data_IF_677662815877
#
_entry.id   IF_677662815877
#
_cell.length_a   1.000
_cell.length_b   1.000
_cell.length_c   1.000
_cell.angle_alpha   90.00
_cell.angle_beta   90.00
_cell.angle_gamma   90.00
#
_symmetry.space_group_name_H-M   'P 1'
#
loop_
_entity.id
_entity.type
_entity.pdbx_description
1 polymer ?
#
# COMPACT_ATOMS: atom_id res chain seq x y z
N UNK A 1 -10.58 -3.14 0.78
CA UNK A 1 -10.90 -2.36 -0.70
C UNK A 1 -9.53 -2.82 -1.47
N UNK A 2 -8.19 -3.75 -1.08
CA UNK A 2 -7.18 -4.04 -1.82
C UNK A 2 -7.55 -5.66 -2.51
N UNK A 3 -9.06 -6.44 -1.53
CA UNK A 3 -9.41 -7.40 -1.88
C UNK A 3 -9.97 -7.24 -3.21
N UNK A 4 -10.52 -6.18 -3.77
CA UNK A 4 -11.09 -6.21 -4.76
C UNK A 4 -10.66 -5.46 -5.97
N UNK A 5 -9.06 -5.07 -5.45
CA UNK A 5 -8.35 -4.23 -6.64
C UNK A 5 -7.75 -5.62 -7.18
N UNK A 6 -7.08 -6.99 -5.96
CA UNK A 6 -6.12 -7.58 -6.32
C UNK A 6 -7.03 -9.38 -5.51
N UNK A 7 -7.64 -9.40 -6.63
CA UNK A 7 -8.64 -10.60 -6.11
C UNK A 7 -7.46 -11.96 -6.30
N UNK A 8 -6.64 -12.31 -6.91
CA UNK A 8 -6.13 -13.52 -7.39
C UNK A 8 -4.79 -13.64 -6.18
N UNK A 9 -5.04 -13.00 -5.26
CA UNK A 9 -4.14 -12.78 -3.66
C UNK A 9 -4.58 -12.53 -2.41
N UNK A 10 -6.20 -12.79 -2.29
CA UNK A 10 -7.14 -12.14 -1.59
C UNK A 10 -6.65 -13.52 -0.06
N UNK A 11 -6.22 -14.54 -0.96
CA UNK A 11 -6.21 -15.52 0.31
C UNK A 11 -5.02 -15.43 1.13
N UNK A 12 -3.62 -15.18 0.91
CA UNK A 12 -2.69 -14.39 1.30
C UNK A 12 -2.55 -13.10 2.22
N UNK A 13 -3.43 -12.38 1.53
CA UNK A 13 -4.09 -10.76 2.16
C UNK A 13 -4.56 -11.31 3.64
N UNK A 14 -5.41 -12.93 3.98
CA UNK A 14 -5.46 -12.95 5.04
C UNK A 14 -4.57 -13.27 6.04
N UNK A 15 -3.59 -13.83 5.47
CA UNK A 15 -2.37 -14.35 6.44
C UNK A 15 -1.52 -13.06 7.32
N UNK A 16 -2.28 -11.59 6.35
CA UNK A 16 -1.30 -10.54 7.00
C UNK A 16 -2.06 -9.45 7.91
N UNK A 17 -1.26 -8.45 8.86
CA UNK A 17 -1.78 -7.74 9.55
C UNK A 17 -2.24 -6.38 9.21
N UNK A 18 -3.44 -6.28 8.74
CA UNK A 18 -3.55 -4.45 7.70
C UNK A 18 -3.91 -3.20 8.88
N UNK A 19 -2.06 -2.47 8.71
CA UNK A 19 -2.15 -1.57 9.39
C UNK A 19 -2.19 -0.10 8.50
N UNK A 20 -3.64 0.40 8.74
CA UNK A 20 -3.72 1.49 7.95
C UNK A 20 -3.22 3.01 8.72
N UNK A 21 -1.71 3.68 8.18
CA UNK A 21 -1.76 5.38 8.12
C UNK A 21 -2.78 5.94 7.85
N UNK A 22 -3.97 6.36 8.75
CA UNK A 22 -4.78 7.48 7.53
C UNK A 22 -4.44 8.68 8.11
N UNK A 23 -4.16 9.73 6.99
CA UNK A 23 -3.89 11.00 7.19
C UNK A 23 -4.95 11.23 7.15
N UNK A 24 -5.08 12.66 7.57
CA UNK A 24 -6.13 13.13 7.88
C UNK A 24 -6.97 13.42 7.38
N UNK A 25 -8.43 13.19 8.14
CA UNK A 25 -10.18 13.12 7.47
C UNK A 25 -10.84 14.22 7.73
N UNK A 26 -11.54 14.85 6.71
CA UNK A 26 -12.73 15.87 6.27
C UNK A 26 -12.46 16.91 5.59
N UNK A 27 -12.88 18.18 4.98
CA UNK A 27 -12.71 19.19 4.51
C UNK A 27 -11.28 19.26 3.91
N UNK A 28 -10.16 19.01 4.95
CA UNK A 28 -9.00 18.74 4.76
C UNK A 28 -8.28 17.95 4.23
N UNK A 29 -9.05 16.88 3.80
CA UNK A 29 -8.09 15.67 2.97
C UNK A 29 -8.82 15.93 1.49
N UNK A 30 -9.74 16.49 1.20
CA UNK A 30 -10.08 17.29 -0.20
C UNK A 30 -9.30 18.06 -0.60
N UNK A 31 -9.11 19.25 0.00
CA UNK A 31 -7.97 20.04 -0.11
C UNK A 31 -6.42 19.17 -0.44
N UNK A 32 -5.95 18.42 0.22
CA UNK A 32 -4.73 18.28 0.25
C UNK A 32 -4.59 17.25 -1.20
N UNK A 33 -5.56 16.08 -1.27
CA UNK A 33 -5.62 15.54 -2.55
C UNK A 33 -5.55 16.61 -3.51
N UNK A 34 -6.63 17.59 -3.73
CA UNK A 34 -6.70 18.56 -4.90
C UNK A 34 -5.43 19.41 -5.06
N UNK A 35 -4.57 19.43 -4.05
CA UNK A 35 -3.05 20.13 -4.06
C UNK A 35 -2.15 19.30 -4.47
N UNK A 36 -2.08 17.85 -3.87
CA UNK A 36 -1.16 16.62 -4.20
C UNK A 36 -1.38 16.75 -6.08
N UNK A 37 -2.62 16.56 -6.54
CA UNK A 37 -2.48 16.39 -7.67
C UNK A 37 -2.31 17.59 -8.78
N UNK A 38 -2.61 19.00 -8.14
CA UNK A 38 -1.92 20.01 -8.59
C UNK A 38 -0.82 20.08 -8.81
N UNK A 39 0.00 20.27 -7.84
CA UNK A 39 1.82 19.58 -7.26
C UNK A 39 2.36 18.78 -8.12
N UNK A 40 2.13 17.74 -8.04
CA UNK A 40 2.76 16.41 -8.61
C UNK A 40 2.16 15.78 -9.73
N UNK A 41 0.75 16.44 -9.98
CA UNK A 41 0.30 15.39 -11.52
C UNK A 41 -0.05 14.18 -11.21
N UNK A 42 0.19 13.62 -10.18
CA UNK A 42 -0.13 11.86 -9.59
C UNK A 42 -0.85 12.40 -8.27
N UNK A 43 -1.48 11.16 -7.94
CA UNK A 43 -1.90 10.67 -6.54
C UNK A 43 -1.20 9.83 -5.57
N UNK A 44 -0.62 10.13 -4.35
CA UNK A 44 0.21 9.81 -3.60
C UNK A 44 -0.81 7.82 -3.98
N UNK A 45 0.78 6.94 -4.50
CA UNK A 45 0.39 5.58 -4.23
C UNK A 45 0.48 5.26 -3.49
N UNK A 46 -0.01 3.49 -2.84
CA UNK A 46 0.33 3.51 -1.74
C UNK A 46 1.75 2.80 -1.33
N UNK A 47 2.60 2.79 -0.59
CA UNK A 47 3.76 2.53 -0.12
C UNK A 47 3.32 0.92 0.41
N UNK A 48 3.78 -0.23 0.17
CA UNK A 48 3.68 -1.84 1.08
C UNK A 48 4.99 -2.01 0.88
N UNK A 49 5.18 -2.66 2.41
CA UNK A 49 6.19 -3.20 3.58
C UNK A 49 6.15 -4.47 4.10
N UNK A 50 6.80 -5.15 3.77
CA UNK A 50 7.26 -6.39 4.60
C UNK A 50 8.27 -5.85 5.44
N UNK A 51 7.87 -6.46 7.08
CA UNK A 51 8.47 -5.88 8.04
C UNK A 51 8.64 -7.42 8.95
N UNK A 52 10.19 -7.63 9.36
CA UNK A 52 10.74 -8.46 10.73
C UNK A 52 9.46 -8.15 12.00
N UNK A 53 8.58 -8.53 12.62
CA UNK A 53 8.04 -8.47 13.25
C UNK A 53 8.48 -8.40 15.19
N UNK A 54 9.59 -9.13 14.94
CA UNK A 54 11.32 -8.44 16.15
C UNK A 54 11.55 -7.22 16.21
N UNK A 55 11.98 -7.38 15.25
CA UNK A 55 13.01 -6.28 15.10
C UNK A 55 12.71 -5.08 14.30
N UNK A 56 11.26 -5.03 14.00
CA UNK A 56 11.13 -4.00 12.95
C UNK A 56 11.58 -3.61 11.65
N UNK A 57 12.56 -4.15 11.26
CA UNK A 57 13.83 -4.22 9.97
C UNK A 57 12.32 -4.34 8.75
N UNK A 58 12.49 -3.66 7.75
CA UNK A 58 12.14 -3.69 6.26
C UNK A 58 13.32 -4.68 5.74
N UNK A 59 12.09 -5.75 4.90
CA UNK A 59 12.92 -6.67 4.41
C UNK A 59 12.33 -6.70 3.14
N UNK A 60 11.16 -5.83 2.72
CA UNK A 60 11.17 -5.61 1.47
C UNK A 60 10.20 -4.39 0.99
N UNK A 61 10.15 -3.49 -0.09
CA UNK A 61 9.25 -2.76 0.09
C UNK A 61 9.09 -2.34 -1.46
N UNK A 62 7.59 -1.89 -1.62
CA UNK A 62 6.77 -1.57 -2.87
C UNK A 62 6.35 -0.38 -2.98
N UNK A 63 7.23 0.97 -3.76
CA UNK A 63 6.45 2.06 -3.89
C UNK A 63 5.43 1.94 -5.00
N UNK A 64 4.26 2.35 -4.55
CA UNK A 64 3.08 2.00 -5.31
C UNK A 64 2.75 0.51 -6.08
N UNK A 65 1.74 0.32 -6.34
CA UNK A 65 1.80 -0.87 -7.15
C UNK A 65 0.91 -1.22 -8.63
N UNK A 66 1.06 -1.34 -9.40
CA UNK A 66 0.61 -1.97 -10.46
C UNK A 66 -0.36 -3.47 -10.31
N UNK A 67 -1.20 -4.23 -10.22
CA UNK A 67 -1.69 -5.81 -10.05
C UNK A 67 -0.69 -6.51 -10.14
N UNK A 68 0.23 -6.58 -11.36
CA UNK A 68 1.14 -7.88 -11.80
C UNK A 68 1.99 -7.42 -10.71
N UNK A 69 2.83 -6.58 -10.45
CA UNK A 69 3.91 -6.53 -9.46
C UNK A 69 3.33 -6.63 -8.32
N UNK A 70 2.52 -6.01 -7.59
CA UNK A 70 1.94 -6.56 -6.38
C UNK A 70 1.92 -7.68 -6.20
N UNK A 71 1.61 -8.85 -7.17
CA UNK A 71 1.07 -10.32 -7.15
C UNK A 71 2.99 -10.95 -6.81
N UNK A 72 3.66 -10.46 -7.93
CA UNK A 72 5.49 -10.71 -7.48
C UNK A 72 5.71 -9.86 -6.31
N UNK A 73 5.72 -9.27 -5.90
CA UNK A 73 5.76 -8.73 -4.72
C UNK A 73 5.24 -9.96 -3.26
N UNK A 74 4.40 -10.10 -3.38
CA UNK A 74 3.42 -11.03 -2.29
C UNK A 74 3.98 -12.53 -2.35
N UNK A 75 4.18 -12.92 -3.97
CA UNK A 75 4.98 -14.60 -4.19
C UNK A 75 6.30 -14.44 -3.58
N UNK A 76 6.83 -13.39 -3.61
CA UNK A 76 8.61 -13.71 -3.12
C UNK A 76 8.29 -13.22 -1.43
N UNK A 77 7.56 -13.25 -1.09
CA UNK A 77 7.31 -12.83 0.63
C UNK A 77 7.81 -11.55 1.17
N UNK A 78 8.06 -11.09 0.24
CA UNK A 78 9.02 -9.51 0.43
C UNK A 78 10.33 -10.04 0.64
N UNK A 79 11.27 -10.03 -0.47
CA UNK A 79 12.62 -10.80 -0.54
C UNK A 79 12.46 -10.05 -2.61
#
# INVERSE_FOLDING_TARGET
>A
MEKGLFPEVSGTLKKTVEARLHTDRGPIGVKLRKLQIRMTKVSTLPVYLVVDPKTEEILSRLDGARRSQFVRFLKKGGV
#
